data_IF_642571148988
#
_entry.id   IF_642571148988
#
_cell.length_a   1.000
_cell.length_b   1.000
_cell.length_c   1.000
_cell.angle_alpha   90.00
_cell.angle_beta   90.00
_cell.angle_gamma   90.00
#
_symmetry.space_group_name_H-M   'P 1'
#
loop_
_entity.id
_entity.type
_entity.pdbx_description
1 polymer ?
#
# COMPACT_ATOMS: atom_id res chain seq x y z
N UNK A 1 -5.59 -8.69 -11.04
CA UNK A 1 -4.39 -9.11 -11.79
C UNK A 1 -4.98 -10.79 -11.40
N UNK A 2 -5.16 -11.98 -12.36
CA UNK A 2 -5.57 -13.61 -12.07
C UNK A 2 -4.07 -13.95 -11.04
N UNK A 3 -4.63 -14.30 -10.15
CA UNK A 3 -3.77 -14.96 -8.73
C UNK A 3 -2.80 -14.00 -7.70
N UNK A 4 -3.54 -12.85 -7.36
CA UNK A 4 -3.58 -11.94 -6.37
C UNK A 4 -4.59 -12.69 -5.69
N UNK A 5 -3.65 -13.51 -3.79
CA UNK A 5 -4.33 -13.98 -3.23
C UNK A 5 -5.43 -12.76 -2.37
N UNK A 6 -6.81 -13.12 -2.04
CA UNK A 6 -7.21 -12.16 -0.95
C UNK A 6 -6.85 -11.84 -0.30
N UNK A 7 -6.26 -10.38 0.50
CA UNK A 7 -5.79 -9.43 1.38
C UNK A 7 -5.19 -10.68 2.42
N UNK A 8 -3.90 -11.19 2.76
CA UNK A 8 -3.88 -11.78 3.79
C UNK A 8 -2.46 -10.74 4.25
N UNK A 9 -2.73 -10.22 5.20
CA UNK A 9 -1.58 -9.28 6.17
C UNK A 9 -0.08 -10.21 6.25
N UNK A 10 0.81 -10.07 5.98
CA UNK A 10 1.94 -11.05 5.97
C UNK A 10 2.59 -10.14 7.14
N UNK A 11 2.96 -10.09 8.03
CA UNK A 11 3.74 -9.87 9.36
C UNK A 11 5.34 -10.67 9.33
N UNK A 12 6.44 -9.51 9.30
CA UNK A 12 7.88 -9.63 9.70
C UNK A 12 8.26 -9.41 10.56
N UNK A 13 9.11 -9.50 11.38
CA UNK A 13 9.74 -9.08 12.54
C UNK A 13 11.53 -9.95 12.06
N UNK A 14 12.27 -8.68 12.41
CA UNK A 14 13.18 -8.84 12.06
C UNK A 14 14.33 -8.01 12.95
N UNK A 15 15.88 -8.17 13.68
CA UNK A 15 16.32 -7.92 14.64
C UNK A 15 16.39 -6.04 14.79
N UNK A 16 16.13 -5.63 13.19
CA UNK A 16 16.23 -3.98 13.00
C UNK A 16 15.18 -3.58 12.45
N UNK A 17 13.57 -4.31 12.53
CA UNK A 17 12.53 -4.03 11.87
C UNK A 17 11.58 -4.31 11.75
N UNK A 18 10.37 -4.19 12.34
CA UNK A 18 8.74 -5.12 12.31
C UNK A 18 8.44 -4.48 11.37
N UNK A 19 7.80 -4.53 10.16
CA UNK A 19 6.84 -4.64 9.06
C UNK A 19 5.89 -5.57 8.77
N UNK A 20 4.13 -4.72 8.04
CA UNK A 20 3.35 -5.65 7.38
C UNK A 20 3.05 -5.22 5.96
N UNK A 21 2.86 -6.63 5.67
CA UNK A 21 2.98 -6.37 4.01
C UNK A 21 1.11 -6.78 3.64
N UNK A 22 0.46 -6.06 3.24
CA UNK A 22 -0.75 -6.06 2.44
C UNK A 22 -0.76 -5.78 1.10
N UNK A 23 -1.84 -7.11 0.03
CA UNK A 23 -1.92 -7.15 -1.08
C UNK A 23 -3.27 -6.28 -0.98
N UNK A 24 -3.39 -5.44 -2.06
CA UNK A 24 -5.09 -4.69 -2.11
C UNK A 24 -5.35 -5.23 -3.86
N UNK A 25 -6.43 -5.47 -3.77
CA UNK A 25 -7.65 -5.62 -4.82
C UNK A 25 -7.07 -4.20 -5.47
N UNK A 26 -7.08 -4.54 -6.54
CA UNK A 26 -6.84 -3.29 -7.65
C UNK A 26 -8.25 -2.63 -7.81
N UNK A 27 -9.34 -3.63 -7.99
CA UNK A 27 -10.98 -3.17 -8.12
C UNK A 27 -11.31 -2.58 -7.09
N UNK A 28 -11.08 -3.31 -5.86
CA UNK A 28 -11.38 -2.46 -4.45
C UNK A 28 -10.39 -1.61 -3.81
N UNK A 29 -9.18 -0.51 -4.67
CA UNK A 29 -8.33 -0.62 -4.11
C UNK A 29 -8.77 1.08 -2.93
N UNK A 30 -9.93 1.27 -2.77
CA UNK A 30 -9.95 1.77 -1.68
C UNK A 30 -10.16 1.50 -0.18
N UNK A 31 -10.35 -0.26 -0.13
CA UNK A 31 -9.87 -1.13 0.79
C UNK A 31 -8.42 -1.01 1.86
N UNK A 32 -7.23 -0.42 0.68
CA UNK A 32 -5.83 0.18 1.25
C UNK A 32 -6.09 1.01 1.74
N UNK A 33 -7.18 2.06 2.73
CA UNK A 33 -7.52 3.06 3.28
C UNK A 33 -8.00 1.93 4.90
N UNK A 34 -8.56 1.10 5.27
CA UNK A 34 -9.34 0.53 6.17
C UNK A 34 -8.20 -0.15 6.31
N UNK A 35 -7.20 -1.04 5.51
CA UNK A 35 -6.23 -1.34 6.11
C UNK A 35 -5.28 -0.43 6.82
N UNK A 36 -5.07 0.19 6.11
CA UNK A 36 -3.99 1.64 6.84
C UNK A 36 -4.56 1.81 7.90
N UNK A 37 -5.79 2.18 8.45
CA UNK A 37 -6.30 2.18 9.73
C UNK A 37 -5.93 1.25 10.86
N UNK A 38 -6.65 0.57 10.46
CA UNK A 38 -6.17 -1.09 11.15
C UNK A 38 -4.87 -1.36 11.85
N UNK A 39 -3.78 -1.49 10.74
CA UNK A 39 -2.63 -1.24 10.96
C UNK A 39 -2.10 0.15 12.04
N UNK A 40 -2.30 1.11 11.98
CA UNK A 40 -1.98 1.98 12.98
C UNK A 40 -2.44 2.05 14.02
N UNK A 41 -3.88 1.27 14.13
CA UNK A 41 -4.46 1.50 15.68
C UNK A 41 -4.09 0.38 16.48
N UNK A 42 -4.55 -0.71 15.53
CA UNK A 42 -3.74 -2.39 16.13
C UNK A 42 -2.71 -2.59 16.37
N UNK A 43 -1.85 -2.81 15.56
CA UNK A 43 -0.30 -3.03 15.37
C UNK A 43 0.62 -1.67 15.52
N UNK A 44 0.28 -0.45 15.58
CA UNK A 44 1.00 0.91 16.12
C UNK A 44 2.14 1.01 15.13
N UNK A 45 2.06 0.74 13.76
CA UNK A 45 2.80 1.07 12.63
C UNK A 45 3.19 2.25 12.75
N UNK A 46 4.11 2.99 12.44
CA UNK A 46 4.60 4.53 12.61
C UNK A 46 4.71 5.22 11.28
N UNK A 47 4.84 4.43 10.25
CA UNK A 47 4.73 4.85 8.68
C UNK A 47 3.84 3.97 8.04
N UNK A 48 3.32 4.36 6.72
CA UNK A 48 2.72 3.90 5.42
C UNK A 48 3.53 4.13 4.61
N UNK A 49 3.29 3.06 3.39
CA UNK A 49 4.03 2.89 2.47
C UNK A 49 3.20 2.20 1.12
N UNK A 50 2.81 3.34 -0.04
CA UNK A 50 1.91 2.86 -0.78
C UNK A 50 2.97 2.55 -1.92
N UNK A 51 2.71 1.32 -2.06
CA UNK A 51 3.38 0.62 -3.17
C UNK A 51 2.59 0.13 -4.61
N UNK A 52 3.26 0.51 -5.88
CA UNK A 52 2.47 0.02 -6.89
C UNK A 52 1.37 0.89 -7.75
N UNK A 53 0.23 0.24 -7.87
CA UNK A 53 -1.08 0.73 -8.09
C UNK A 53 -1.56 1.75 -7.01
N UNK A 54 -1.27 1.94 -5.70
CA UNK A 54 -1.70 2.26 -4.93
C UNK A 54 -1.04 3.91 -4.72
N UNK A 55 0.00 4.20 -5.22
CA UNK A 55 0.67 5.42 -4.91
C UNK A 55 -0.19 6.40 -5.96
N UNK A 56 -1.32 5.99 -6.51
CA UNK A 56 -2.49 7.30 -6.45
C UNK A 56 -2.75 8.51 -5.47
N UNK A 57 -2.68 9.88 -6.20
CA UNK A 57 -2.90 11.24 -5.16
C UNK A 57 -4.22 10.57 -4.34
N UNK A 58 -5.33 10.47 -5.30
CA UNK A 58 -6.53 9.71 -4.63
C UNK A 58 -6.44 8.93 -3.40
N UNK A 59 -5.87 7.75 -3.52
CA UNK A 59 -5.48 7.12 -2.50
C UNK A 59 -4.37 7.29 -1.31
N UNK A 60 -3.60 7.85 -1.91
CA UNK A 60 -2.82 8.80 -0.68
C UNK A 60 -3.50 9.82 0.15
N UNK A 61 -4.65 10.54 -0.13
CA UNK A 61 -5.49 11.08 0.23
C UNK A 61 -6.21 10.82 1.28
N UNK A 62 -6.93 9.52 0.95
CA UNK A 62 -7.80 8.65 1.33
C UNK A 62 -7.24 8.02 2.62
N UNK A 63 -5.83 7.27 2.37
CA UNK A 63 -5.17 6.88 3.34
C UNK A 63 -4.89 7.84 4.57
N UNK A 64 -4.66 9.18 4.40
CA UNK A 64 -3.84 10.36 5.02
C UNK A 64 -5.11 10.65 6.11
N UNK A 65 -6.13 10.64 5.49
CA UNK A 65 -7.81 11.07 6.22
C UNK A 65 -7.71 9.72 7.31
N UNK A 66 -8.44 8.56 6.42
CA UNK A 66 -8.43 7.40 7.43
C UNK A 66 -7.42 7.48 8.29
N UNK A 67 -5.85 7.88 8.37
CA UNK A 67 -4.90 7.21 9.78
C UNK A 67 -5.03 8.61 10.17
N UNK A 68 -6.00 9.53 9.88
CA UNK A 68 -5.85 11.29 10.63
C UNK A 68 -4.88 11.92 10.81
N UNK A 69 -3.98 11.39 9.94
CA UNK A 69 -2.44 11.68 9.84
C UNK A 69 -1.90 11.60 10.97
N UNK A 70 -1.73 10.60 11.59
CA UNK A 70 -1.06 10.28 12.74
C UNK A 70 0.64 9.29 12.28
N UNK A 71 0.54 9.19 11.15
CA UNK A 71 1.35 8.23 11.01
C UNK A 71 2.43 9.29 9.33
N UNK A 72 3.20 9.50 8.71
CA UNK A 72 3.79 9.46 7.57
C UNK A 72 3.28 8.62 6.14
N UNK A 73 2.65 8.98 4.99
CA UNK A 73 2.10 7.98 4.00
C UNK A 73 3.11 8.60 2.85
N UNK A 74 3.88 7.52 2.86
CA UNK A 74 4.93 7.69 1.61
C UNK A 74 4.34 6.49 0.56
N UNK A 75 5.11 7.26 -0.74
CA UNK A 75 3.88 6.66 -1.88
C UNK A 75 5.27 5.96 -3.03
N UNK A 76 5.60 4.73 -3.28
CA UNK A 76 6.52 4.19 -3.91
C UNK A 76 6.53 4.16 -5.42
N UNK A 77 6.59 4.91 -6.04
CA UNK A 77 6.88 4.51 -7.70
C UNK A 77 7.91 3.86 -8.35
N UNK A 78 7.56 3.22 -9.32
CA UNK A 78 8.54 2.47 -10.90
C UNK A 78 9.22 4.09 -11.43
N UNK A 79 10.31 4.09 -11.52
CA UNK A 79 11.00 5.21 -12.07
C UNK A 79 11.01 5.08 -13.54
N UNK A 80 10.45 6.43 -14.23
CA UNK A 80 10.27 6.68 -15.20
C UNK A 80 10.78 5.66 -16.64
N UNK A 81 12.14 4.92 -16.62
CA UNK A 81 12.44 4.20 -17.18
C UNK A 81 11.78 2.74 -17.19
N UNK A 82 11.35 2.01 -15.89
CA UNK A 82 10.64 1.19 -15.66
C UNK A 82 8.76 0.93 -15.99
N UNK A 83 8.56 2.59 -16.00
CA UNK A 83 6.77 2.21 -16.10
C UNK A 83 6.36 2.62 -17.09
N UNK A 84 7.35 2.57 -18.54
CA UNK A 84 6.02 2.70 -20.15
C UNK A 84 6.32 1.22 -19.97
N UNK A 85 7.99 0.07 -19.82
CA UNK A 85 7.84 -1.18 -19.86
C UNK A 85 6.36 -2.04 -19.17
N UNK A 86 6.13 -1.64 -18.20
CA UNK A 86 5.52 -2.08 -16.89
C UNK A 86 3.79 -1.96 -17.43
N UNK A 87 3.48 -0.52 -18.55
CA UNK A 87 2.47 -0.54 -18.81
C UNK A 87 1.91 -1.37 -19.85
N UNK A 88 3.37 -1.43 -20.79
CA UNK A 88 3.03 -2.39 -22.40
C UNK A 88 2.75 -3.73 -21.42
N UNK A 89 3.79 -4.83 -20.54
CA UNK A 89 3.23 -5.64 -19.96
C UNK A 89 2.32 -5.68 -19.36
N UNK A 90 1.30 -4.94 -18.35
CA UNK A 90 -0.07 -5.35 -17.65
C UNK A 90 -0.94 -4.59 -18.32
N UNK A 91 -1.03 -4.82 -20.00
CA UNK A 91 -2.07 -4.11 -20.81
C UNK A 91 -2.77 -3.08 -20.09
N UNK A 92 -2.38 -2.33 -19.23
CA UNK A 92 -3.07 -0.97 -18.71
C UNK A 92 -3.23 0.27 -19.52
#
# INVERSE_FOLDING_TARGET
MPGLQTSSIQENITEKAHFYCAAVDMAHKETAADIARELVEKNGVQMIELCGGLASAEIIALVKEETENRVPVGAVYYGPESRRPLVDLLQL
#
